data_IF_129200982023
#
_entry.id   IF_129200982023
#
_cell.length_a   1.000
_cell.length_b   1.000
_cell.length_c   1.000
_cell.angle_alpha   90.00
_cell.angle_beta   90.00
_cell.angle_gamma   90.00
#
_symmetry.space_group_name_H-M   'P 1'
#
loop_
_entity.id
_entity.type
_entity.pdbx_description
1 polymer ?
#
# COMPACT_ATOMS: atom_id res chain seq x y z
N UNK A 1 24.54 2.61 27.27
CA UNK A 1 23.54 3.68 26.49
C UNK A 1 23.89 3.78 25.05
N UNK A 2 25.14 2.45 24.06
CA UNK A 2 24.54 1.92 22.95
C UNK A 2 23.07 1.41 23.00
N UNK A 3 22.63 0.51 24.13
CA UNK A 3 21.38 0.03 24.14
C UNK A 3 20.24 0.87 24.02
N UNK A 4 20.65 1.59 24.47
CA UNK A 4 19.44 2.53 24.86
C UNK A 4 18.82 2.79 23.23
N UNK A 5 19.74 4.02 22.41
CA UNK A 5 19.96 4.06 20.95
C UNK A 5 19.06 3.06 20.10
N UNK A 6 19.76 1.76 20.72
CA UNK A 6 18.98 0.57 19.46
C UNK A 6 17.58 0.18 20.18
N UNK A 7 17.26 0.66 20.85
CA UNK A 7 16.24 0.85 21.72
C UNK A 7 15.04 1.64 20.91
N UNK A 8 15.58 2.59 21.00
CA UNK A 8 15.09 3.94 20.51
C UNK A 8 14.62 3.51 18.32
N UNK A 9 15.92 3.46 18.46
CA UNK A 9 15.74 3.34 16.98
C UNK A 9 14.60 1.72 16.57
N UNK A 10 14.46 1.05 17.27
CA UNK A 10 13.55 -0.06 17.30
C UNK A 10 12.19 -0.18 17.11
N UNK A 11 12.05 1.42 18.12
CA UNK A 11 10.68 1.75 18.30
C UNK A 11 10.30 2.60 17.37
N UNK A 12 11.35 3.66 16.81
CA UNK A 12 10.71 4.25 15.37
C UNK A 12 10.55 3.01 14.53
N UNK A 13 10.69 2.26 13.85
CA UNK A 13 10.63 1.56 13.19
C UNK A 13 9.61 0.57 13.22
N UNK A 14 8.73 0.14 14.29
CA UNK A 14 7.77 -0.20 14.91
C UNK A 14 6.39 1.02 14.55
N UNK A 15 6.67 2.10 14.73
CA UNK A 15 5.98 3.09 14.87
C UNK A 15 5.55 3.25 13.22
N UNK A 16 6.53 3.14 12.61
CA UNK A 16 6.32 4.31 11.24
C UNK A 16 5.61 3.20 10.27
N UNK A 17 6.28 1.68 10.37
CA UNK A 17 5.34 0.69 9.53
C UNK A 17 5.85 1.16 8.25
N UNK A 18 6.98 1.44 7.96
CA UNK A 18 7.45 1.76 6.20
C UNK A 18 7.30 0.36 5.36
N UNK A 19 7.21 -0.37 4.28
CA UNK A 19 7.16 -0.76 3.73
C UNK A 19 7.74 -0.97 2.28
N UNK A 20 8.64 -1.20 1.54
CA UNK A 20 9.19 -1.26 0.40
C UNK A 20 8.30 -1.70 -0.72
N UNK A 21 8.65 -1.66 -1.81
CA UNK A 21 7.89 -1.77 -2.94
C UNK A 21 8.24 -3.29 -3.42
N UNK A 22 6.67 -3.67 -3.85
CA UNK A 22 7.25 -5.51 -4.48
C UNK A 22 6.50 -5.54 -5.84
N UNK A 23 7.00 -6.47 -6.13
CA UNK A 23 6.46 -6.95 -7.41
C UNK A 23 6.26 -8.41 -7.63
N UNK A 24 5.93 -8.86 -6.60
CA UNK A 24 5.55 -9.80 -6.49
C UNK A 24 4.16 -10.63 -6.95
N UNK A 25 3.96 -11.06 -7.64
CA UNK A 25 2.62 -11.57 -8.26
C UNK A 25 1.69 -12.73 -7.71
N UNK A 26 2.55 -13.07 -6.66
CA UNK A 26 1.94 -14.28 -5.72
C UNK A 26 2.12 -15.79 -6.26
N UNK A 27 0.84 -16.45 -5.43
CA UNK A 27 0.05 -15.98 -4.77
C UNK A 27 0.55 -15.68 -3.67
N UNK A 28 -0.45 -14.60 -2.93
CA UNK A 28 -0.30 -13.86 -1.52
C UNK A 28 -1.43 -14.02 -0.18
N UNK A 29 -0.92 -14.60 0.60
CA UNK A 29 -1.86 -14.61 1.74
C UNK A 29 -2.45 -13.70 1.77
N UNK A 30 -3.96 -13.58 2.43
CA UNK A 30 -5.00 -12.23 2.61
C UNK A 30 -5.83 -12.68 3.67
N UNK A 31 -6.39 -12.00 4.40
CA UNK A 31 -7.37 -12.66 5.21
C UNK A 31 -8.83 -12.69 4.64
N UNK A 32 -8.93 -12.28 3.05
CA UNK A 32 -9.91 -12.93 2.32
C UNK A 32 -9.22 -13.57 1.20
N UNK A 33 -8.75 -14.59 1.23
CA UNK A 33 -7.86 -15.70 0.50
C UNK A 33 -6.85 -15.20 -0.34
N UNK A 34 -6.47 -16.47 -1.15
CA UNK A 34 -5.10 -16.20 -1.95
C UNK A 34 -5.24 -15.18 -3.28
N UNK A 35 -4.51 -14.43 -3.23
CA UNK A 35 -4.27 -13.09 -4.24
C UNK A 35 -3.09 -13.32 -5.18
N UNK A 36 -3.74 -13.08 -6.64
CA UNK A 36 -2.24 -13.46 -7.25
C UNK A 36 -2.60 -12.58 -8.50
N UNK A 37 -1.64 -11.79 -9.31
CA UNK A 37 -2.01 -11.27 -9.98
C UNK A 37 -1.74 -11.85 -11.62
N UNK A 38 -1.98 -11.93 -12.74
CA UNK A 38 -1.64 -11.79 -14.27
C UNK A 38 -1.59 -11.53 -14.98
N UNK A 39 -1.20 -11.36 -15.65
CA UNK A 39 -0.84 -10.46 -16.69
C UNK A 39 -1.31 -10.70 -17.99
N UNK A 40 -2.00 -9.69 -19.06
CA UNK A 40 -2.41 -10.35 -20.21
C UNK A 40 -1.98 -8.98 -20.75
N UNK A 41 -0.85 -8.76 -21.51
CA UNK A 41 -0.56 -7.13 -22.35
C UNK A 41 -0.21 -6.54 -21.26
N UNK A 42 -0.72 -5.05 -21.87
CA UNK A 42 -0.69 -3.65 -20.58
C UNK A 42 -1.30 -3.95 -19.08
N UNK A 43 -2.20 -5.27 -19.33
CA UNK A 43 -2.98 -5.45 -17.99
C UNK A 43 -2.74 -6.03 -17.13
N UNK A 44 -2.93 -5.91 -15.98
CA UNK A 44 -3.17 -7.32 -14.71
C UNK A 44 -4.85 -7.09 -14.42
N UNK A 45 -5.03 -8.50 -13.85
CA UNK A 45 -5.98 -9.02 -13.49
C UNK A 45 -5.40 -9.42 -11.78
N UNK A 46 -5.93 -8.91 -10.82
CA UNK A 46 -6.04 -9.44 -9.36
C UNK A 46 -6.99 -10.27 -9.19
N UNK A 47 -6.36 -11.34 -9.09
CA UNK A 47 -7.53 -12.65 -8.45
C UNK A 47 -7.49 -13.22 -7.40
N UNK A 48 -9.04 -12.89 -6.50
CA UNK A 48 -8.82 -13.33 -5.15
C UNK A 48 -9.41 -14.80 -5.04
N UNK A 49 -8.87 -15.55 -4.66
CA UNK A 49 -9.54 -16.84 -4.49
C UNK A 49 -10.12 -17.57 -6.27
N UNK A 50 -9.31 -17.55 -7.08
CA UNK A 50 -9.62 -17.99 -8.48
C UNK A 50 -11.16 -17.13 -8.92
N UNK A 51 -11.26 -16.03 -8.28
CA UNK A 51 -12.42 -14.87 -8.80
C UNK A 51 -11.72 -13.73 -9.31
N UNK A 52 -11.98 -13.09 -10.25
CA UNK A 52 -11.34 -11.85 -11.08
C UNK A 52 -12.07 -10.69 -9.80
N UNK A 53 -11.19 -9.57 -8.76
CA UNK A 53 -11.69 -9.28 -7.93
C UNK A 53 -11.03 -7.84 -8.68
N UNK A 54 -9.69 -7.27 -9.41
CA UNK A 54 -9.53 -5.86 -9.75
C UNK A 54 -8.71 -6.23 -11.20
N UNK A 55 -9.08 -5.19 -12.06
CA UNK A 55 -8.36 -5.56 -13.44
C UNK A 55 -7.59 -3.44 -13.48
N UNK A 56 -6.29 -3.20 -13.93
CA UNK A 56 -5.87 -2.46 -13.58
C UNK A 56 -5.21 -2.53 -15.04
N UNK A 57 -4.32 -1.45 -15.63
CA UNK A 57 -3.45 -0.91 -16.17
C UNK A 57 -1.94 -0.52 -16.20
N UNK A 58 -0.85 -1.27 -16.17
CA UNK A 58 0.54 -0.58 -15.48
C UNK A 58 2.02 -1.48 -16.19
N UNK A 59 2.73 -0.71 -16.32
CA UNK A 59 3.81 -1.27 -17.30
C UNK A 59 4.49 -2.29 -16.72
N UNK A 60 4.31 -2.01 -15.40
CA UNK A 60 5.31 -3.36 -14.30
C UNK A 60 4.21 -3.70 -13.21
N UNK A 61 4.28 -4.81 -12.43
CA UNK A 61 3.45 -5.01 -11.11
C UNK A 61 4.48 -4.22 -10.01
N UNK A 62 3.86 -3.35 -9.55
CA UNK A 62 4.36 -2.56 -8.38
C UNK A 62 3.17 -2.69 -6.87
N UNK A 63 3.38 -2.88 -5.86
CA UNK A 63 2.46 -2.86 -5.11
C UNK A 63 3.05 -2.86 -3.40
N UNK A 64 2.67 -2.49 -2.66
CA UNK A 64 3.08 -1.90 -1.28
C UNK A 64 2.24 -2.58 -0.39
N UNK A 65 3.20 -3.82 0.59
CA UNK A 65 1.65 -4.43 1.39
C UNK A 65 2.17 -4.38 2.96
N UNK A 66 0.44 -3.95 3.61
CA UNK A 66 0.80 -4.17 5.00
C UNK A 66 0.05 -5.65 5.48
N UNK A 67 1.61 -6.14 5.81
CA UNK A 67 1.68 -7.28 6.35
C UNK A 67 1.77 -7.35 8.11
N UNK A 68 0.75 -8.33 8.54
CA UNK A 68 0.39 -8.27 9.90
C UNK A 68 1.61 -9.23 10.65
N UNK A 69 1.32 -8.55 11.87
CA UNK A 69 2.45 -9.18 13.04
C UNK A 69 2.16 -10.41 13.32
N UNK A 70 1.24 -10.82 13.11
CA UNK A 70 1.12 -12.37 13.61
C UNK A 70 1.19 -13.82 12.53
N UNK A 71 1.36 -13.13 11.40
CA UNK A 71 1.36 -13.88 10.10
C UNK A 71 1.74 -13.41 9.31
N UNK A 72 2.36 -13.87 7.92
CA UNK A 72 2.40 -13.09 6.94
C UNK A 72 1.30 -12.47 5.62
N UNK A 73 0.24 -12.32 6.21
CA UNK A 73 -0.65 -12.38 5.17
C UNK A 73 -1.06 -10.67 5.13
N UNK A 74 -1.11 -10.42 4.03
CA UNK A 74 -1.39 -8.79 3.32
C UNK A 74 -2.69 -8.33 3.93
N UNK A 75 -2.45 -7.47 4.71
CA UNK A 75 -4.06 -7.06 4.74
C UNK A 75 -4.49 -5.87 4.31
N UNK A 76 -3.69 -4.91 4.06
CA UNK A 76 -4.25 -3.80 3.05
C UNK A 76 -2.85 -4.24 1.92
N UNK A 77 -2.98 -3.06 0.60
CA UNK A 77 -2.37 -3.36 -0.12
C UNK A 77 -2.87 -2.17 -1.36
N UNK A 78 -1.34 -0.88 -1.27
CA UNK A 78 -1.73 -0.06 -2.22
C UNK A 78 -0.68 -0.29 -3.83
N UNK A 79 -1.69 -0.42 -4.72
CA UNK A 79 -1.40 -0.97 -6.08
C UNK A 79 -0.88 0.15 -6.84
N UNK A 80 0.33 0.26 -7.34
CA UNK A 80 0.47 1.31 -8.47
C UNK A 80 -0.05 0.79 -10.10
N UNK A 81 -1.00 1.90 -10.62
CA UNK A 81 -2.02 1.44 -11.35
C UNK A 81 -1.52 3.12 -12.17
N UNK A 82 -1.55 2.98 -13.86
CA UNK A 82 -1.58 3.87 -14.76
C UNK A 82 -2.30 5.50 -14.30
N UNK A 83 -3.65 4.88 -13.50
CA UNK A 83 -4.72 6.15 -12.93
C UNK A 83 -4.13 6.49 -11.78
N UNK A 84 -3.13 6.05 -11.32
CA UNK A 84 -2.79 6.44 -10.39
C UNK A 84 -2.62 4.78 -9.10
N UNK A 85 -2.61 5.19 -7.73
CA UNK A 85 -2.64 4.33 -6.70
C UNK A 85 -4.23 4.21 -6.67
N UNK A 86 -4.07 2.46 -5.83
CA UNK A 86 -5.59 1.56 -5.61
C UNK A 86 -4.93 0.81 -4.80
N UNK A 87 -6.21 0.82 -3.41
CA UNK A 87 -5.94 0.64 -2.24
C UNK A 87 -6.78 -0.79 -2.39
N UNK A 88 -6.10 -2.06 -1.98
CA UNK A 88 -7.27 -2.92 -1.76
C UNK A 88 -7.15 -3.13 -0.38
N UNK A 89 -8.02 -3.45 0.51
CA UNK A 89 -8.72 -3.57 2.06
C UNK A 89 -9.31 -5.26 1.98
N UNK A 90 -8.07 -5.90 2.60
CA UNK A 90 -8.54 -7.58 2.62
C UNK A 90 -9.24 -7.74 3.71
N UNK A 91 -9.40 -6.67 4.83
CA UNK A 91 -9.48 -7.06 6.13
C UNK A 91 -11.65 -6.94 6.18
N UNK A 92 -12.20 -6.56 5.17
CA UNK A 92 -13.64 -6.60 4.92
C UNK A 92 -14.18 -7.61 4.33
N UNK A 93 -15.31 -7.82 4.31
CA UNK A 93 -15.95 -8.77 3.68
C UNK A 93 -17.27 -8.49 3.02
N UNK A 94 -17.16 -8.37 1.55
CA UNK A 94 -15.88 -8.92 0.92
C UNK A 94 -15.22 -7.66 0.81
N UNK A 95 -13.72 -8.45 0.33
CA UNK A 95 -12.71 -7.38 0.23
C UNK A 95 -12.88 -6.04 -0.40
N UNK A 96 -12.71 -4.98 -0.20
CA UNK A 96 -12.93 -3.31 -0.93
C UNK A 96 -11.33 -3.47 -2.09
N UNK A 97 -11.51 -2.45 -2.91
CA UNK A 97 -11.18 -1.89 -3.61
C UNK A 97 -11.50 -0.71 -3.79
N UNK A 98 -10.33 0.36 -3.60
CA UNK A 98 -10.50 1.79 -3.24
C UNK A 98 -9.85 2.79 -4.33
N UNK A 99 -9.87 3.42 -5.37
CA UNK A 99 -9.57 4.24 -6.13
C UNK A 99 -8.75 5.23 -5.17
N UNK A 100 -7.48 5.88 -4.82
CA UNK A 100 -7.13 7.35 -4.61
C UNK A 100 -7.64 8.49 -5.69
N UNK A 101 -8.32 8.19 -6.46
CA UNK A 101 -8.25 9.07 -7.23
C UNK A 101 -7.60 10.66 -8.02
N UNK A 102 -5.98 10.41 -7.36
CA UNK A 102 -5.43 10.95 -8.07
C UNK A 102 -3.90 10.10 -9.00
N UNK A 103 -3.58 10.86 -9.84
CA UNK A 103 -2.74 10.57 -10.93
C UNK A 103 -1.28 10.31 -10.69
N UNK A 104 -0.64 9.70 -9.64
CA UNK A 104 1.05 9.99 -9.08
C UNK A 104 0.98 8.57 -9.49
N UNK A 105 2.70 8.43 -9.30
CA UNK A 105 3.68 7.64 -9.01
C UNK A 105 3.79 7.32 -7.24
N UNK A 106 3.51 6.34 -6.45
CA UNK A 106 3.88 6.07 -5.23
C UNK A 106 5.29 5.64 -5.09
N UNK A 107 5.76 6.47 -4.13
CA UNK A 107 7.38 6.22 -3.96
C UNK A 107 7.85 5.36 -2.57
N UNK A 108 6.55 5.87 -1.58
CA UNK A 108 7.06 5.16 -0.25
C UNK A 108 5.24 5.33 0.75
N UNK A 109 4.68 4.34 1.31
CA UNK A 109 3.90 3.93 1.90
C UNK A 109 3.92 3.79 3.55
N UNK A 110 3.26 4.47 4.35
CA UNK A 110 3.06 4.45 5.74
C UNK A 110 2.11 3.99 6.33
N UNK A 111 1.67 2.84 6.75
CA UNK A 111 0.94 2.25 6.81
C UNK A 111 0.49 2.82 8.66
N UNK A 112 -0.78 3.76 8.87
CA UNK A 112 -0.64 3.98 10.17
C UNK A 112 -2.07 4.37 10.86
N UNK A 113 -2.35 2.87 11.24
CA UNK A 113 -3.68 3.16 11.31
C UNK A 113 -4.51 2.84 10.70
N UNK A 114 -5.81 3.52 10.23
CA UNK A 114 -6.88 3.72 9.42
C UNK A 114 -6.34 4.25 7.83
N UNK A 115 -5.29 5.25 7.99
CA UNK A 115 -4.76 6.25 7.35
C UNK A 115 -3.23 5.42 6.60
N UNK A 116 -3.45 5.93 5.07
CA UNK A 116 -2.39 5.68 4.38
C UNK A 116 -1.93 6.54 3.76
N UNK A 117 -0.15 6.64 4.19
CA UNK A 117 0.27 7.87 4.03
C UNK A 117 1.11 7.59 3.05
N UNK A 118 1.53 8.34 1.86
CA UNK A 118 2.27 7.84 0.18
C UNK A 118 2.50 9.33 0.16
N UNK A 119 4.45 8.97 -0.57
CA UNK A 119 4.90 10.06 -0.68
C UNK A 119 4.91 9.27 -2.26
N UNK A 120 4.62 10.45 -2.79
CA UNK A 120 4.23 10.62 -4.30
C UNK A 120 5.29 11.23 -5.06
N UNK A 121 4.99 11.44 -6.71
CA UNK A 121 5.43 12.21 -7.53
C UNK A 121 4.88 13.81 -7.75
N UNK A 122 3.86 14.05 -6.14
CA UNK A 122 3.42 15.27 -6.30
C UNK A 122 3.19 15.70 -5.28
N UNK A 123 4.33 14.88 -4.16
CA UNK A 123 4.09 15.51 -2.93
C UNK A 123 3.86 14.55 -1.59
N UNK A 124 3.48 14.54 -0.77
CA UNK A 124 2.77 13.69 0.63
C UNK A 124 1.35 13.92 0.61
N UNK A 125 0.85 12.47 0.58
CA UNK A 125 -0.55 12.34 0.95
C UNK A 125 -1.15 11.47 1.85
N UNK A 126 -2.39 11.67 2.71
CA UNK A 126 -3.08 10.66 3.46
C UNK A 126 -4.42 10.34 2.81
N UNK A 127 -4.52 9.48 3.10
CA UNK A 127 -5.57 8.62 2.16
C UNK A 127 -6.46 7.97 3.51
N UNK A 128 -7.88 8.24 3.55
CA UNK A 128 -8.17 7.66 4.88
C UNK A 128 -10.33 7.67 4.35
N UNK A 129 -10.89 6.59 4.88
CA UNK A 129 -12.28 6.21 4.72
C UNK A 129 -12.11 6.57 2.71
N UNK A 130 -11.51 6.58 1.58
CA UNK A 130 -11.83 7.29 0.37
C UNK A 130 -11.41 8.26 0.50
N UNK A 131 -11.03 9.34 1.35
CA UNK A 131 -10.71 10.73 1.11
C UNK A 131 -9.22 11.06 0.99
N UNK A 132 -8.97 11.63 -0.15
CA UNK A 132 -7.19 11.80 -0.27
C UNK A 132 -7.44 12.84 0.47
N UNK A 133 -6.21 13.42 1.12
CA UNK A 133 -6.05 14.64 1.71
C UNK A 133 -4.40 15.11 1.12
N UNK A 134 -4.01 16.21 0.61
CA UNK A 134 -2.73 16.50 0.49
C UNK A 134 -2.22 17.22 1.78
N UNK A 135 -0.99 16.93 2.23
CA UNK A 135 -0.25 16.82 3.41
C UNK A 135 0.11 18.38 2.98
N UNK A 136 0.63 19.38 4.08
CA UNK A 136 1.65 20.57 3.93
C UNK A 136 3.11 20.46 3.98
N UNK A 137 3.92 20.56 3.12
CA UNK A 137 4.96 20.23 3.30
C UNK A 137 5.52 20.66 4.53
N UNK A 138 6.18 19.62 4.88
CA UNK A 138 7.13 20.01 6.37
C UNK A 138 8.03 21.17 6.01
N UNK A 139 8.62 21.46 5.38
CA UNK A 139 9.55 22.52 4.86
C UNK A 139 8.57 23.86 5.38
N UNK A 140 7.36 24.04 5.47
CA UNK A 140 6.64 25.09 5.31
C UNK A 140 6.26 25.46 6.80
N UNK A 141 6.92 24.31 7.38
CA UNK A 141 6.40 24.89 8.84
C UNK A 141 7.87 25.11 9.78
N UNK A 142 8.75 24.81 9.48
CA UNK A 142 9.87 24.99 10.03
C UNK A 142 10.59 25.80 9.57
N UNK A 143 10.45 26.84 9.19
CA UNK A 143 11.67 27.71 8.98
C UNK A 143 11.77 28.79 9.82
#
# INVERSE_FOLDING_TARGET
MRRLLVAALAAISLATGVHAQSNDSGPLDTPSGKLRFVRTGHDFTAMLENEVFDRFGANTLTHFDDVGNADDAVRRMLVQTDSGPVLYDFRHRPALVQRVGARMTVKRVFWQGEEVVMQGSQGWFAFRRGVLTKLQSSTTTYH
#
